data_IF_983537721693
#
_entry.id   IF_983537721693
#
_cell.length_a   1.000
_cell.length_b   1.000
_cell.length_c   1.000
_cell.angle_alpha   90.00
_cell.angle_beta   90.00
_cell.angle_gamma   90.00
#
_symmetry.space_group_name_H-M   'P 1'
#
loop_
_entity.id
_entity.type
_entity.pdbx_description
1 polymer ?
#
# COMPACT_ATOMS: atom_id res chain seq x y z
N UNK A 1 7.90 -19.12 -23.63
CA UNK A 1 6.46 -18.97 -24.34
C UNK A 1 5.89 -17.94 -23.32
N UNK A 2 5.61 -16.99 -24.32
CA UNK A 2 4.99 -15.71 -24.10
C UNK A 2 3.39 -15.65 -23.79
N UNK A 3 2.95 -15.84 -22.57
CA UNK A 3 1.51 -15.83 -22.49
C UNK A 3 0.79 -14.83 -23.03
N UNK A 4 0.19 -14.28 -23.92
CA UNK A 4 -1.01 -13.11 -24.65
C UNK A 4 -2.17 -12.92 -23.08
N UNK A 5 -2.05 -12.24 -22.18
CA UNK A 5 -2.97 -12.07 -21.56
C UNK A 5 -4.18 -11.63 -22.04
N UNK A 6 -5.16 -11.79 -22.20
CA UNK A 6 -6.61 -11.82 -23.18
C UNK A 6 -6.75 -10.40 -22.41
N UNK A 7 -7.12 -9.04 -23.07
CA UNK A 7 -7.44 -8.51 -22.67
C UNK A 7 -9.13 -7.90 -21.82
N UNK A 8 -9.65 -9.45 -21.68
CA UNK A 8 -11.34 -9.85 -21.14
C UNK A 8 -11.64 -9.48 -19.87
N UNK A 9 -10.18 -9.29 -19.19
CA UNK A 9 -10.65 -8.84 -17.57
C UNK A 9 -10.44 -7.39 -17.55
N UNK A 10 -10.31 -6.14 -18.60
CA UNK A 10 -10.33 -5.03 -18.32
C UNK A 10 -11.73 -4.33 -18.36
N UNK A 11 -12.53 -4.91 -18.82
CA UNK A 11 -13.46 -4.66 -18.60
C UNK A 11 -14.71 -4.91 -17.39
N UNK A 12 -13.83 -5.86 -16.73
CA UNK A 12 -14.89 -6.02 -15.19
C UNK A 12 -14.39 -4.84 -14.27
N UNK A 13 -15.88 -4.25 -13.51
CA UNK A 13 -16.06 -3.68 -12.32
C UNK A 13 -15.36 -4.82 -11.40
N UNK A 14 -14.62 -4.33 -10.18
CA UNK A 14 -14.28 -5.28 -9.06
C UNK A 14 -14.18 -4.25 -7.94
N UNK A 15 -15.03 -4.48 -6.82
CA UNK A 15 -15.12 -3.80 -5.26
C UNK A 15 -14.00 -4.84 -5.00
N UNK A 16 -12.67 -4.06 -4.03
CA UNK A 16 -11.89 -4.30 -3.56
C UNK A 16 -11.43 -3.13 -2.58
N UNK A 17 -10.79 -3.85 -1.14
CA UNK A 17 -10.72 -3.11 -0.41
C UNK A 17 -9.51 -2.61 -0.82
N UNK A 18 -8.38 -1.49 -0.34
CA UNK A 18 -7.57 -0.87 -0.12
C UNK A 18 -6.14 -2.30 0.48
N UNK A 19 -6.63 -2.60 1.43
CA UNK A 19 -6.43 -3.65 2.70
C UNK A 19 -6.58 -4.99 1.91
N UNK A 20 -7.21 -5.16 1.34
CA UNK A 20 -7.17 -6.51 0.47
C UNK A 20 -6.09 -6.79 -0.76
N UNK A 21 -5.71 -5.00 -1.19
CA UNK A 21 -5.11 -5.32 -2.69
C UNK A 21 -3.34 -5.21 -1.79
N UNK A 22 -2.93 -5.21 -0.44
CA UNK A 22 -1.89 -5.37 0.21
C UNK A 22 -1.54 -6.71 0.62
N UNK A 23 -1.04 -7.66 0.84
CA UNK A 23 -0.56 -8.96 0.84
C UNK A 23 -0.51 -8.71 3.03
N UNK A 24 -1.34 -9.72 3.29
CA UNK A 24 -1.12 -9.68 4.51
C UNK A 24 0.31 -10.38 5.16
N UNK A 25 1.29 -11.01 4.55
CA UNK A 25 2.79 -11.17 4.75
C UNK A 25 3.63 -9.80 4.42
N UNK A 26 3.23 -9.12 3.73
CA UNK A 26 3.66 -7.62 3.13
C UNK A 26 5.19 -7.35 4.61
N UNK A 27 6.18 -7.20 4.76
CA UNK A 27 6.75 -6.51 5.21
C UNK A 27 7.04 -5.64 6.39
N UNK A 28 6.50 -4.63 5.37
CA UNK A 28 5.93 -3.43 5.91
C UNK A 28 4.70 -3.21 6.88
N UNK A 29 3.92 -4.38 6.77
CA UNK A 29 2.77 -4.50 8.11
C UNK A 29 3.47 -5.02 8.86
N UNK A 30 4.79 -6.04 9.46
CA UNK A 30 5.51 -6.47 10.54
C UNK A 30 6.32 -5.25 10.95
N UNK A 31 6.87 -3.75 10.17
CA UNK A 31 7.28 -3.15 10.66
C UNK A 31 6.30 -1.74 11.23
N UNK A 32 5.21 -2.47 10.88
CA UNK A 32 4.43 -1.14 11.29
C UNK A 32 4.06 -1.73 12.32
N UNK A 33 3.78 -2.78 12.65
CA UNK A 33 3.23 -3.53 14.33
C UNK A 33 4.57 -3.18 14.61
N UNK A 34 5.67 -3.50 14.59
CA UNK A 34 7.38 -3.17 15.08
C UNK A 34 7.52 -1.37 15.61
N UNK A 35 6.73 -0.67 14.95
CA UNK A 35 7.75 0.77 15.11
C UNK A 35 6.61 1.30 14.86
N UNK A 36 6.57 2.03 16.18
CA UNK A 36 5.42 3.33 15.90
C UNK A 36 6.85 4.47 15.46
N UNK A 37 6.18 5.18 14.02
CA UNK A 37 6.27 5.74 13.23
C UNK A 37 5.70 7.78 13.36
N UNK A 38 5.22 7.34 14.34
CA UNK A 38 4.31 9.27 15.15
C UNK A 38 5.93 10.10 15.67
N UNK A 39 6.72 9.40 15.72
CA UNK A 39 7.97 10.14 15.78
C UNK A 39 8.27 11.30 14.54
N UNK A 40 7.96 10.51 13.53
CA UNK A 40 8.78 11.11 12.45
C UNK A 40 7.87 12.70 12.10
N UNK A 41 6.33 12.64 12.25
CA UNK A 41 6.05 13.83 12.63
C UNK A 41 6.55 15.16 13.48
N UNK A 42 7.01 14.80 14.71
CA UNK A 42 7.37 15.88 15.01
C UNK A 42 8.88 16.85 14.88
N UNK A 43 9.59 15.69 14.45
CA UNK A 43 11.19 15.71 13.77
C UNK A 43 10.54 16.45 12.56
N UNK A 44 9.58 16.19 11.84
CA UNK A 44 9.58 17.32 10.64
C UNK A 44 8.83 18.41 10.21
N UNK A 45 8.00 18.36 11.46
CA UNK A 45 7.35 19.35 11.63
C UNK A 45 7.50 20.98 10.98
N UNK A 46 8.77 21.58 11.39
CA UNK A 46 9.18 22.39 10.93
C UNK A 46 9.62 22.65 9.54
N UNK A 47 9.29 21.77 8.74
CA UNK A 47 8.87 21.91 7.69
C UNK A 47 7.76 21.65 6.53
N UNK A 48 6.52 21.90 7.79
CA UNK A 48 5.66 22.18 7.17
C UNK A 48 4.69 23.27 7.30
N UNK A 49 4.74 23.94 5.67
CA UNK A 49 4.56 25.45 6.13
C UNK A 49 2.69 25.54 6.36
N UNK A 50 2.53 26.72 7.65
CA UNK A 50 0.64 26.13 7.19
C UNK A 50 -0.02 27.61 6.52
#
# INVERSE_FOLDING_TARGET
>A
MYRKQSRENQNQIQFVSLEDLVPKDHILREIDRAIDFNFIYDEVKDMYVF
#
